data_IF_730102731667
#
_entry.id   IF_730102731667
#
_cell.length_a   1.000
_cell.length_b   1.000
_cell.length_c   1.000
_cell.angle_alpha   90.00
_cell.angle_beta   90.00
_cell.angle_gamma   90.00
#
_symmetry.space_group_name_H-M   'P 1'
#
loop_
_entity.id
_entity.type
_entity.pdbx_description
1 polymer ?
#
# COMPACT_ATOMS: atom_id res chain seq x y z
N UNK A 1 12.02 5.73 3.81
CA UNK A 1 11.08 5.59 2.39
C UNK A 1 10.71 3.99 1.98
N UNK A 2 9.85 3.96 1.20
CA UNK A 2 9.28 3.03 0.51
C UNK A 2 10.14 2.90 -0.72
N UNK A 3 10.70 1.71 -1.36
CA UNK A 3 11.28 1.47 -2.55
C UNK A 3 10.23 1.08 -3.23
N UNK A 4 9.21 1.70 -3.53
CA UNK A 4 7.80 0.99 -4.37
C UNK A 4 8.26 1.05 -6.28
N UNK A 5 8.52 0.37 -6.67
CA UNK A 5 9.00 0.03 -8.21
C UNK A 5 10.95 0.27 -8.25
N UNK A 6 11.43 -0.38 -9.49
CA UNK A 6 10.96 -0.78 -10.38
C UNK A 6 10.49 -1.80 -10.66
N UNK A 7 10.35 -2.96 -9.91
CA UNK A 7 10.58 -4.57 -10.06
C UNK A 7 9.18 -4.62 -10.05
N UNK A 8 8.54 -3.87 -10.73
CA UNK A 8 6.85 -4.95 -10.90
C UNK A 8 6.92 -5.88 -12.25
N UNK A 9 5.85 -6.66 -12.80
CA UNK A 9 5.36 -7.30 -14.11
C UNK A 9 4.77 -5.94 -14.90
N UNK A 10 5.15 -6.39 -15.98
CA UNK A 10 4.13 -5.49 -17.12
C UNK A 10 2.98 -5.45 -17.01
N UNK A 11 2.80 -6.86 -17.66
CA UNK A 11 1.28 -7.19 -17.29
C UNK A 11 0.17 -6.73 -16.31
N UNK A 12 0.82 -5.91 -15.12
CA UNK A 12 0.36 -5.12 -13.60
C UNK A 12 0.76 -4.40 -13.64
N UNK A 13 1.85 -3.42 -14.08
CA UNK A 13 2.37 -2.12 -14.07
C UNK A 13 0.72 -1.36 -13.60
N UNK A 14 -0.47 -1.01 -13.78
CA UNK A 14 -1.19 -0.11 -13.38
C UNK A 14 -1.21 1.05 -14.20
N UNK A 15 -0.81 2.19 -13.36
CA UNK A 15 -0.61 3.31 -14.19
C UNK A 15 0.91 4.08 -14.27
N UNK A 16 1.70 2.64 -13.94
CA UNK A 16 2.98 3.08 -13.88
C UNK A 16 3.47 3.00 -15.43
N UNK A 17 4.54 3.37 -16.05
CA UNK A 17 5.22 2.76 -17.28
C UNK A 17 5.67 2.16 -17.69
N UNK A 18 5.32 1.17 -18.52
CA UNK A 18 5.97 -0.59 -19.21
C UNK A 18 7.09 -0.82 -19.01
N UNK A 19 7.89 0.38 -20.15
CA UNK A 19 9.57 0.80 -19.97
C UNK A 19 10.61 0.92 -18.63
N UNK A 20 9.58 1.49 -17.83
CA UNK A 20 10.69 1.12 -16.43
C UNK A 20 10.41 0.04 -15.59
N UNK A 21 10.08 -0.59 -15.96
CA UNK A 21 10.11 -1.79 -15.55
C UNK A 21 10.91 -3.35 -15.53
N UNK A 22 11.46 -3.78 -15.01
CA UNK A 22 12.43 -4.39 -14.85
C UNK A 22 12.96 -5.43 -14.07
N UNK A 23 13.51 -6.34 -14.15
CA UNK A 23 14.45 -7.33 -13.03
C UNK A 23 15.01 -6.87 -11.90
N UNK A 24 14.88 -6.98 -10.86
CA UNK A 24 16.26 -6.74 -9.71
C UNK A 24 17.28 -7.08 -9.63
N UNK A 25 18.17 -5.88 -10.30
CA UNK A 25 19.43 -5.96 -10.17
C UNK A 25 20.22 -5.23 -9.05
N UNK A 26 21.03 -6.55 -8.50
CA UNK A 26 21.88 -6.19 -7.47
C UNK A 26 23.04 -4.91 -7.47
N UNK A 27 23.35 -4.70 -8.39
CA UNK A 27 23.73 -3.25 -8.65
C UNK A 27 22.92 -2.25 -8.22
N UNK A 28 22.10 -1.90 -8.84
CA UNK A 28 20.85 -1.09 -8.89
C UNK A 28 20.29 -1.27 -7.08
N UNK A 29 20.00 -2.22 -6.70
CA UNK A 29 18.86 -1.77 -5.58
C UNK A 29 20.00 -1.71 -4.26
N UNK A 30 20.97 -2.29 -4.48
CA UNK A 30 21.88 -2.04 -3.41
C UNK A 30 22.67 -0.27 -3.11
N UNK A 31 22.36 0.09 -4.12
CA UNK A 31 22.48 1.90 -4.23
C UNK A 31 21.86 2.32 -3.68
N UNK A 32 20.48 1.97 -3.95
CA UNK A 32 19.26 2.18 -2.90
C UNK A 32 19.25 2.06 -1.40
N UNK A 33 19.73 1.00 -1.42
CA UNK A 33 20.05 0.63 0.41
C UNK A 33 20.80 1.11 0.88
N UNK A 34 21.47 1.57 0.43
CA UNK A 34 23.21 2.12 0.95
C UNK A 34 22.95 3.88 1.46
N UNK A 35 21.82 4.99 0.90
CA UNK A 35 20.92 5.61 1.63
C UNK A 35 20.60 5.30 2.91
N UNK A 36 20.06 4.38 3.33
CA UNK A 36 19.92 3.85 5.06
C UNK A 36 18.46 4.41 4.77
N UNK A 37 18.07 4.75 3.81
CA UNK A 37 16.89 5.26 3.82
C UNK A 37 15.30 4.16 3.98
N UNK A 38 15.96 3.16 3.25
CA UNK A 38 14.89 2.30 3.18
C UNK A 38 14.59 1.69 3.92
N UNK A 39 13.00 1.82 4.36
CA UNK A 39 12.25 0.82 4.99
C UNK A 39 11.27 -0.21 5.08
N UNK A 40 11.08 -0.08 3.56
CA UNK A 40 9.70 -1.07 2.91
C UNK A 40 10.39 -0.84 1.72
N UNK A 41 10.03 -2.55 1.17
CA UNK A 41 10.78 -2.58 -0.27
C UNK A 41 9.71 -3.86 -1.29
N UNK A 42 9.56 -3.29 -2.47
CA UNK A 42 8.60 -3.91 -3.29
C UNK A 42 9.04 -4.47 -4.19
N UNK A 43 8.68 -6.17 -4.57
CA UNK A 43 9.47 -6.31 -5.65
C UNK A 43 8.02 -7.81 -5.82
N UNK A 44 7.46 -8.19 -7.33
CA UNK A 44 6.87 -8.94 -8.03
C UNK A 44 7.63 -10.14 -7.57
N UNK A 45 6.97 -11.22 -7.12
CA UNK A 45 7.55 -12.39 -6.40
C UNK A 45 8.26 -13.50 -7.70
N UNK A 46 7.34 -13.47 -8.68
CA UNK A 46 7.78 -14.23 -10.11
C UNK A 46 9.02 -13.41 -11.10
N UNK A 47 9.61 -12.29 -10.81
CA UNK A 47 10.37 -11.92 -11.43
C UNK A 47 11.98 -12.50 -11.19
N UNK A 48 12.83 -13.19 -12.06
CA UNK A 48 14.20 -13.19 -12.07
C UNK A 48 14.88 -12.48 -11.11
N UNK A 49 15.25 -13.20 -10.37
CA UNK A 49 15.91 -12.57 -9.35
C UNK A 49 15.50 -12.15 -7.52
N UNK A 50 14.12 -12.12 -7.57
CA UNK A 50 13.54 -11.29 -6.85
C UNK A 50 13.71 -12.31 -5.14
N UNK A 51 14.02 -13.46 -4.99
CA UNK A 51 14.24 -14.63 -3.79
C UNK A 51 15.63 -13.47 -3.42
N UNK A 52 17.03 -13.36 -4.31
CA UNK A 52 18.03 -12.16 -4.38
C UNK A 52 17.56 -11.36 -3.31
N UNK A 53 17.04 -10.03 -4.13
CA UNK A 53 16.36 -8.83 -3.46
C UNK A 53 15.96 -9.43 -2.08
N UNK A 54 15.04 -10.28 -2.08
CA UNK A 54 14.29 -10.53 -0.95
C UNK A 54 15.21 -10.66 -0.06
N UNK A 55 15.77 -12.03 0.15
CA UNK A 55 16.81 -12.23 1.27
C UNK A 55 18.06 -10.95 1.57
N UNK A 56 18.42 -9.99 0.54
CA UNK A 56 19.04 -9.17 0.83
C UNK A 56 18.48 -7.58 1.29
N UNK A 57 17.24 -7.52 0.88
CA UNK A 57 16.81 -6.51 1.56
C UNK A 57 15.77 -7.32 3.23
N UNK A 58 15.81 -8.03 3.37
CA UNK A 58 15.40 -8.41 4.43
C UNK A 58 16.81 -8.52 5.65
N UNK A 59 18.03 -8.60 4.97
CA UNK A 59 19.08 -8.52 5.60
C UNK A 59 19.53 -6.96 5.78
N UNK A 60 18.63 -5.84 5.49
CA UNK A 60 18.88 -4.36 5.46
C UNK A 60 17.73 -4.04 6.86
N UNK A 61 17.18 -4.72 7.21
CA UNK A 61 16.20 -4.73 7.74
C UNK A 61 14.60 -4.23 7.22
N UNK A 62 14.32 -4.13 6.35
CA UNK A 62 13.37 -3.57 5.38
C UNK A 62 12.12 -4.51 5.57
N UNK A 63 10.92 -4.03 5.64
CA UNK A 63 9.84 -4.80 5.36
C UNK A 63 9.36 -5.36 3.88
N UNK A 64 9.44 -6.62 3.56
CA UNK A 64 9.91 -6.89 2.29
C UNK A 64 8.07 -7.34 1.72
N UNK A 65 7.68 -6.38 0.68
CA UNK A 65 6.31 -6.37 -0.25
C UNK A 65 6.68 -7.35 -1.29
N UNK A 66 5.35 -7.37 -1.58
CA UNK A 66 5.15 -8.20 -3.23
C UNK A 66 3.98 -7.04 -3.54
N UNK A 67 3.87 -6.73 -4.73
CA UNK A 67 3.04 -5.76 -5.03
C UNK A 67 3.11 -6.00 -6.70
N UNK A 68 1.96 -5.22 -7.86
CA UNK A 68 2.54 -5.43 -9.09
C UNK A 68 2.28 -6.75 -9.67
N UNK A 69 2.03 -7.72 -9.62
CA UNK A 69 2.50 -8.88 -9.41
C UNK A 69 1.72 -9.75 -10.11
N UNK A 70 1.70 -10.87 -11.39
CA UNK A 70 0.96 -11.78 -11.49
C UNK A 70 1.39 -13.55 -10.85
N UNK A 71 2.13 -13.47 -9.67
CA UNK A 71 2.26 -14.33 -8.94
C UNK A 71 1.47 -15.66 -8.77
N UNK A 72 2.00 -16.98 -9.13
CA UNK A 72 0.92 -18.11 -8.34
C UNK A 72 1.50 -18.30 -6.81
N UNK A 73 0.82 -19.38 -6.12
CA UNK A 73 0.60 -19.72 -4.75
C UNK A 73 1.95 -20.07 -4.48
N UNK A 74 2.45 -21.19 -5.38
CA UNK A 74 3.55 -21.19 -5.09
C UNK A 74 4.93 -20.04 -5.15
N UNK A 75 5.06 -19.37 -6.12
CA UNK A 75 5.78 -18.13 -6.40
C UNK A 75 5.56 -17.36 -5.11
N UNK A 76 4.71 -17.14 -4.61
CA UNK A 76 4.53 -16.46 -3.13
C UNK A 76 4.58 -17.74 -2.02
N UNK A 77 4.92 -18.75 -2.20
CA UNK A 77 5.00 -19.26 -1.22
C UNK A 77 6.60 -19.23 -0.99
N UNK A 78 7.31 -19.27 -1.63
CA UNK A 78 8.76 -19.04 -2.04
C UNK A 78 9.01 -17.91 -1.43
N UNK A 79 8.46 -16.79 -2.18
CA UNK A 79 9.00 -15.20 -1.52
C UNK A 79 8.80 -15.30 -0.37
N UNK A 80 7.66 -15.92 0.61
CA UNK A 80 7.78 -16.18 2.00
C UNK A 80 8.65 -16.83 3.01
N UNK A 81 9.09 -17.64 2.01
CA UNK A 81 10.66 -18.31 2.95
C UNK A 81 11.55 -17.26 2.61
N UNK A 82 11.88 -16.37 1.38
CA UNK A 82 12.93 -15.76 1.32
C UNK A 82 12.54 -14.09 2.32
N UNK A 83 11.83 -14.43 3.14
CA UNK A 83 11.32 -12.99 4.13
C UNK A 83 10.28 -12.07 3.50
N UNK A 84 9.45 -11.99 2.41
CA UNK A 84 8.30 -11.51 2.27
C UNK A 84 7.37 -11.52 3.19
N UNK A 85 6.64 -10.34 3.83
CA UNK A 85 5.72 -10.61 4.60
C UNK A 85 4.49 -9.42 4.59
N UNK A 86 4.13 -9.03 3.22
CA UNK A 86 3.06 -8.10 3.54
C UNK A 86 2.97 -8.14 1.79
N UNK A 87 1.89 -7.63 1.59
CA UNK A 87 1.42 -7.60 -0.09
C UNK A 87 0.76 -5.66 -0.05
N UNK A 88 1.28 -5.18 -1.03
CA UNK A 88 0.83 -4.53 -1.01
C UNK A 88 -0.85 -3.54 -2.00
N UNK A 89 -1.77 -3.19 -1.14
CA UNK A 89 -2.69 -2.38 -1.69
C UNK A 89 -3.51 -3.38 -2.45
N UNK A 90 -3.70 -4.27 -1.61
CA UNK A 90 -4.59 -5.99 -1.57
C UNK A 90 -5.82 -5.88 -2.61
N UNK A 91 -6.20 -6.72 -3.98
CA UNK A 91 -6.95 -6.97 -5.06
C UNK A 91 -6.32 -5.60 -5.74
N UNK A 92 -5.80 -4.60 -5.96
CA UNK A 92 -4.74 -3.81 -6.59
C UNK A 92 -4.10 -4.54 -7.40
N UNK A 93 -4.15 -4.19 -9.19
CA UNK A 93 -2.94 -5.03 -9.42
C UNK A 93 -2.32 -5.96 -9.24
N UNK A 94 -2.93 -7.55 -8.69
CA UNK A 94 -2.48 -8.50 -8.43
C UNK A 94 -2.89 -9.91 -9.25
N UNK A 95 -2.54 -10.84 -8.82
CA UNK A 95 -3.00 -11.91 -9.74
C UNK A 95 -4.50 -12.19 -8.58
N UNK A 96 -5.01 -13.11 -9.47
CA UNK A 96 -6.50 -13.78 -9.64
C UNK A 96 -6.73 -15.44 -10.25
N UNK A 97 -7.41 -15.37 -9.54
CA UNK A 97 -7.49 -17.08 -10.19
C UNK A 97 -7.60 -17.21 -11.72
N UNK A 98 -8.37 -16.06 -11.99
CA UNK A 98 -8.87 -15.50 -13.77
C UNK A 98 -7.72 -15.33 -14.37
N UNK A 99 -6.91 -14.55 -13.58
CA UNK A 99 -6.03 -13.47 -14.65
C UNK A 99 -4.37 -14.61 -14.50
N UNK A 100 -4.39 -15.60 -13.88
CA UNK A 100 -3.03 -16.63 -13.86
C UNK A 100 -3.76 -17.89 -15.25
N UNK A 101 -5.33 -17.44 -15.44
CA UNK A 101 -5.42 -18.86 -16.57
C UNK A 101 -4.26 -18.52 -17.88
N UNK A 102 -4.33 -18.00 -18.49
CA UNK A 102 -3.18 -17.43 -19.80
C UNK A 102 -2.24 -17.81 -18.69
N UNK A 103 -1.30 -17.43 -18.46
CA UNK A 103 -0.33 -18.39 -17.46
C UNK A 103 0.09 -19.45 -17.25
N UNK A 104 -0.64 -20.06 -16.82
CA UNK A 104 -0.61 -21.53 -15.93
C UNK A 104 -1.48 -22.65 -17.04
N UNK A 105 -2.60 -22.51 -17.55
CA UNK A 105 -3.59 -23.52 -18.04
C UNK A 105 -4.47 -23.81 -17.23
N UNK A 106 -4.42 -25.67 -17.28
CA UNK A 106 -5.05 -25.98 -16.42
C UNK A 106 -4.25 -27.17 -15.01
N UNK A 107 -4.85 -27.58 -13.94
CA UNK A 107 -6.36 -27.02 -13.54
C UNK A 107 -6.29 -25.33 -12.82
N UNK A 108 -6.95 -24.66 -12.68
CA UNK A 108 -7.01 -23.27 -12.57
C UNK A 108 -6.12 -23.25 -11.02
N UNK A 109 -5.22 -21.96 -11.26
CA UNK A 109 -4.38 -22.08 -9.77
C UNK A 109 -4.68 -20.86 -9.19
N UNK A 110 -4.27 -21.31 -7.85
CA UNK A 110 -4.06 -20.13 -6.47
C UNK A 110 -2.87 -18.83 -6.48
N UNK A 111 -3.32 -17.66 -6.47
CA UNK A 111 -2.36 -16.60 -6.48
C UNK A 111 -2.31 -16.00 -5.01
N UNK A 112 -1.63 -14.75 -4.99
CA UNK A 112 -1.61 -13.52 -4.19
C UNK A 112 -2.61 -13.86 -3.53
N UNK A 113 -3.81 -13.86 -4.12
CA UNK A 113 -5.51 -13.24 -2.93
C UNK A 113 -5.01 -13.99 -2.20
N UNK A 114 -5.15 -15.80 -2.52
CA UNK A 114 -5.43 -16.96 -2.03
C UNK A 114 -4.23 -17.14 -0.74
N UNK A 115 -2.91 -17.02 -1.53
CA UNK A 115 -1.95 -17.12 -0.52
C UNK A 115 -2.07 -15.97 1.30
N UNK A 116 -2.52 -14.90 0.87
CA UNK A 116 -2.20 -13.67 1.84
C UNK A 116 -3.43 -13.93 2.71
N UNK A 117 -5.11 -14.38 2.01
CA UNK A 117 -5.62 -14.77 2.89
C UNK A 117 -5.37 -16.22 3.77
N UNK A 118 -4.78 -17.23 3.74
CA UNK A 118 -4.81 -17.97 4.02
C UNK A 118 -3.35 -17.98 4.86
N UNK A 119 -2.31 -17.44 4.50
CA UNK A 119 -0.98 -17.26 5.28
C UNK A 119 -1.43 -16.62 6.43
N UNK A 120 -1.14 -17.10 8.03
CA UNK A 120 -1.40 -16.10 8.76
C UNK A 120 -0.48 -15.06 9.42
N UNK A 121 0.49 -15.84 8.90
CA UNK A 121 1.69 -14.46 9.22
C UNK A 121 1.48 -13.32 8.05
N UNK A 122 1.15 -13.45 6.89
CA UNK A 122 1.05 -12.32 5.91
C UNK A 122 0.38 -11.23 6.46
N UNK A 123 0.44 -10.13 6.22
CA UNK A 123 0.16 -8.82 6.49
C UNK A 123 -0.34 -8.17 5.37
N UNK A 124 -1.66 -7.69 4.93
CA UNK A 124 -1.55 -6.53 4.06
C UNK A 124 -2.37 -5.15 4.33
N UNK A 125 -2.61 -4.57 3.34
CA UNK A 125 -3.09 -3.20 3.34
C UNK A 125 -4.17 -2.66 1.97
N UNK A 126 -4.97 -2.55 2.55
CA UNK A 126 -6.28 -1.49 1.41
C UNK A 126 -6.73 -0.27 1.31
N UNK A 127 -6.72 0.19 0.27
CA UNK A 127 -7.59 1.57 -0.33
C UNK A 127 -8.96 1.78 0.22
N UNK A 128 -9.11 2.21 0.92
CA UNK A 128 -10.59 2.27 1.72
C UNK A 128 -11.28 4.10 1.14
N UNK A 129 -11.20 4.51 -0.79
CA UNK A 129 -11.41 5.52 -0.49
C UNK A 129 -12.70 5.81 -0.85
N UNK A 130 -13.39 4.54 -0.90
CA UNK A 130 -15.25 4.66 -1.74
C UNK A 130 -14.75 4.48 -2.89
N UNK A 131 -13.68 4.12 -3.94
CA UNK A 131 -13.43 4.34 -5.19
C UNK A 131 -12.68 3.00 -5.81
N UNK A 132 -11.51 2.71 -4.80
CA UNK A 132 -11.15 1.02 -5.68
C UNK A 132 -11.51 0.22 -4.64
N UNK A 133 -12.23 -0.32 -4.00
CA UNK A 133 -12.53 -1.44 -3.17
C UNK A 133 -13.97 -0.53 -2.57
N UNK A 134 -15.33 -1.99 -3.05
CA UNK A 134 -16.49 -2.08 -2.12
C UNK A 134 -16.48 -1.75 -0.96
N UNK A 135 -17.41 -1.58 0.04
CA UNK A 135 -17.89 -2.12 1.11
C UNK A 135 -17.79 -3.37 1.89
N UNK A 136 -18.31 -4.66 0.84
CA UNK A 136 -18.10 -6.15 0.99
C UNK A 136 -16.57 -6.22 1.03
N UNK A 137 -15.90 -5.82 -0.25
CA UNK A 137 -14.65 -6.32 0.01
C UNK A 137 -13.43 -5.69 1.32
N UNK A 138 -13.90 -4.45 1.39
CA UNK A 138 -13.08 -3.92 2.98
C UNK A 138 -13.74 -4.83 3.54
N UNK A 139 -14.93 -5.64 4.47
CA UNK A 139 -15.12 -6.16 5.26
C UNK A 139 -14.56 -7.44 5.63
N UNK A 140 -14.62 -8.21 4.12
CA UNK A 140 -14.12 -9.21 3.86
C UNK A 140 -12.56 -9.44 4.14
N UNK A 141 -11.77 -8.44 3.98
CA UNK A 141 -10.29 -7.83 4.36
C UNK A 141 -10.08 -8.30 5.75
N UNK A 142 -11.04 -7.24 6.56
CA UNK A 142 -10.99 -7.15 7.34
C UNK A 142 -11.18 -8.29 8.67
N UNK A 143 -12.20 -9.19 8.06
CA UNK A 143 -12.68 -10.33 8.66
C UNK A 143 -11.33 -11.28 8.64
N UNK A 144 -10.94 -11.21 7.75
CA UNK A 144 -9.67 -12.53 7.55
C UNK A 144 -8.53 -12.37 7.83
N UNK A 145 -8.28 -10.86 7.88
CA UNK A 145 -6.71 -10.65 8.45
C UNK A 145 -6.88 -10.05 9.80
N UNK A 146 -7.96 -9.22 10.17
CA UNK A 146 -8.01 -8.30 11.56
C UNK A 146 -7.46 -7.04 11.38
N UNK A 147 -7.47 -6.53 12.56
CA UNK A 147 -6.87 -4.91 12.47
C UNK A 147 -5.26 -5.33 12.71
N UNK A 148 -4.59 -6.39 13.25
CA UNK A 148 -2.97 -6.78 13.36
C UNK A 148 -2.05 -7.01 12.24
N UNK A 149 -3.00 -7.44 11.12
CA UNK A 149 -2.84 -7.65 9.90
C UNK A 149 -3.31 -7.21 8.76
N UNK A 150 -4.25 -6.27 8.97
CA UNK A 150 -4.45 -5.29 7.37
C UNK A 150 -4.15 -4.14 8.03
N UNK A 151 -3.48 -3.15 7.07
CA UNK A 151 -3.33 -1.65 6.71
C UNK A 151 -3.91 -0.98 5.94
N UNK A 152 -4.51 0.37 6.33
CA UNK A 152 -4.90 1.22 5.91
C UNK A 152 -3.74 1.56 5.09
N UNK A 153 -3.97 2.16 3.68
CA UNK A 153 -3.07 3.14 3.22
C UNK A 153 -3.85 4.11 2.20
N UNK A 154 -3.64 5.09 2.05
CA UNK A 154 -3.91 5.86 0.86
C UNK A 154 -3.83 5.65 -0.63
N UNK A 155 -2.39 5.35 -0.60
CA UNK A 155 -1.99 5.60 -2.22
C UNK A 155 -2.23 6.55 -2.69
N UNK A 156 -2.23 7.35 -2.49
CA UNK A 156 -2.40 9.11 -2.93
C UNK A 156 -1.38 9.93 -3.80
N UNK A 157 -1.80 9.57 -5.02
CA UNK A 157 -1.12 10.85 -5.71
C UNK A 157 -0.84 12.35 -5.70
N UNK A 158 0.04 12.87 -6.18
CA UNK A 158 0.12 14.64 -6.18
C UNK A 158 -1.06 15.09 -6.27
N UNK A 159 -2.36 14.68 -6.56
CA UNK A 159 -3.48 15.36 -6.69
C UNK A 159 -4.31 15.18 -5.39
N UNK A 160 -3.77 14.44 -4.49
CA UNK A 160 -4.60 15.04 -3.23
C UNK A 160 -4.72 16.46 -2.66
N UNK A 161 -6.09 16.65 -2.52
CA UNK A 161 -6.84 18.24 -2.00
C UNK A 161 -6.26 19.02 -2.80
N UNK A 162 -5.83 18.70 -4.51
CA UNK A 162 -6.23 19.53 -5.40
C UNK A 162 -7.23 19.52 -6.13
N UNK A 163 -7.69 20.50 -6.64
CA UNK A 163 -8.92 20.40 -7.60
C UNK A 163 -8.80 19.65 -8.64
N UNK A 164 -10.42 19.39 -9.12
CA UNK A 164 -10.49 18.10 -10.13
C UNK A 164 -9.60 19.11 -11.52
N UNK A 165 -8.72 18.17 -12.01
CA UNK A 165 -7.59 18.42 -13.03
C UNK A 165 -7.26 17.45 -14.15
N UNK A 166 -6.03 17.90 -14.88
CA UNK A 166 -5.08 16.94 -15.21
C UNK A 166 -3.72 17.31 -14.59
N UNK A 167 -3.17 16.22 -13.89
CA UNK A 167 -1.79 15.93 -13.23
C UNK A 167 -0.86 15.04 -13.90
N UNK A 168 0.42 15.23 -13.86
CA UNK A 168 1.25 13.62 -13.72
C UNK A 168 1.03 13.12 -12.90
N UNK A 169 1.88 12.05 -13.70
CA UNK A 169 1.73 10.76 -12.62
C UNK A 169 3.51 10.26 -12.72
N UNK A 170 3.98 10.30 -11.48
CA UNK A 170 5.85 10.05 -11.34
C UNK A 170 6.22 11.30 -11.96
N UNK A 171 7.21 11.57 -12.60
CA UNK A 171 8.25 13.18 -12.69
C UNK A 171 7.53 14.07 -13.35
N UNK A 172 7.96 14.41 -13.69
CA UNK A 172 7.24 15.94 -14.09
C UNK A 172 8.06 16.25 -15.34
N UNK A 173 9.22 15.36 -16.13
CA UNK A 173 9.48 15.80 -17.57
C UNK A 173 8.61 14.51 -18.18
N UNK A 174 9.05 13.28 -17.75
CA UNK A 174 8.15 12.07 -18.53
C UNK A 174 6.69 11.58 -18.15
N UNK A 175 6.65 11.83 -16.95
CA UNK A 175 5.47 10.66 -16.09
C UNK A 175 4.11 11.39 -17.33
N UNK A 176 3.16 10.48 -17.04
CA UNK A 176 2.11 9.99 -17.60
C UNK A 176 0.39 11.15 -17.44
N UNK A 177 -0.07 11.59 -18.02
CA UNK A 177 -0.88 12.43 -17.54
C UNK A 177 -2.37 11.72 -17.18
N UNK A 178 -2.69 11.98 -16.05
CA UNK A 178 -3.75 11.37 -15.32
C UNK A 178 -5.28 12.20 -15.01
N UNK A 179 -6.53 12.02 -14.89
CA UNK A 179 -7.34 12.80 -14.66
C UNK A 179 -7.78 12.30 -12.87
N UNK A 180 -7.84 13.95 -11.93
CA UNK A 180 -8.59 14.02 -11.04
C UNK A 180 -9.80 14.49 -11.60
N UNK A 181 -10.76 13.13 -11.10
CA UNK A 181 -12.00 13.82 -11.61
C UNK A 181 -13.14 14.11 -10.25
N UNK A 182 -12.39 14.37 -9.56
CA UNK A 182 -12.88 15.12 -8.00
C UNK A 182 -12.97 14.01 -6.59
N UNK A 183 -13.05 12.38 -7.37
CA UNK A 183 -13.21 11.37 -6.70
C UNK A 183 -12.33 10.61 -6.53
N UNK A 184 -11.30 10.26 -7.33
CA UNK A 184 -10.37 9.51 -7.42
C UNK A 184 -9.59 10.04 -8.60
N UNK A 185 -7.76 9.13 -9.07
CA UNK A 185 -7.67 9.77 -10.28
C UNK A 185 -7.70 8.40 -10.97
N UNK A 186 -7.62 8.71 -12.61
CA UNK A 186 -8.05 8.21 -13.80
C UNK A 186 -7.12 8.14 -14.95
N UNK A 187 -6.44 7.06 -15.44
CA UNK A 187 -5.87 7.40 -16.41
C UNK A 187 -6.98 8.12 -17.59
N UNK A 188 -6.01 8.47 -18.32
CA UNK A 188 -6.78 9.82 -19.73
C UNK A 188 -7.79 8.80 -20.20
N UNK A 189 -7.88 7.39 -20.75
CA UNK A 189 -8.89 6.88 -21.69
C UNK A 189 -10.08 5.91 -20.51
N UNK A 190 -9.60 6.58 -19.17
CA UNK A 190 -10.33 5.72 -18.57
C UNK A 190 -10.65 4.01 -18.06
N UNK A 191 -9.57 3.81 -18.86
CA UNK A 191 -9.18 1.97 -18.58
C UNK A 191 -9.43 1.39 -17.13
N UNK A 192 -7.95 2.23 -16.36
CA UNK A 192 -7.84 2.11 -15.18
C UNK A 192 -8.07 3.01 -14.05
N UNK A 193 -7.90 2.72 -13.02
CA UNK A 193 -7.56 3.89 -11.87
C UNK A 193 -6.07 4.21 -11.75
N UNK A 194 -6.00 5.76 -11.24
CA UNK A 194 -4.44 6.46 -11.20
C UNK A 194 -4.30 6.91 -10.03
N UNK A 195 -4.02 6.27 -8.80
CA UNK A 195 -3.64 6.38 -7.26
C UNK A 195 -5.34 6.99 -6.74
N UNK A 196 -5.40 7.29 -5.73
CA UNK A 196 -6.54 7.66 -4.70
C UNK A 196 -6.20 9.36 -4.72
N UNK A 197 -6.84 9.81 -4.22
CA UNK A 197 -6.54 11.48 -4.44
C UNK A 197 -7.95 11.85 -2.75
N UNK A 198 -7.25 11.04 -2.12
CA UNK A 198 -8.07 11.41 -0.42
C UNK A 198 -7.04 10.68 0.21
N UNK A 199 -7.54 11.55 1.64
CA UNK A 199 -6.35 11.35 3.04
C UNK A 199 -6.55 10.47 3.85
N UNK A 200 -5.82 9.95 4.67
CA UNK A 200 -6.50 9.10 5.79
C UNK A 200 -7.36 8.89 6.34
N UNK A 201 -7.77 10.21 6.60
CA UNK A 201 -8.87 10.19 7.40
C UNK A 201 -10.44 10.00 6.72
N UNK A 202 -10.41 9.68 5.14
CA UNK A 202 -11.23 9.38 4.39
C UNK A 202 -11.31 8.11 4.72
N UNK A 203 -10.00 7.40 4.72
CA UNK A 203 -9.89 6.34 4.54
C UNK A 203 -10.52 5.80 5.72
N UNK A 204 -10.35 6.15 6.93
CA UNK A 204 -10.89 5.73 8.62
C UNK A 204 -12.36 5.82 8.76
N UNK A 205 -12.95 6.63 8.00
CA UNK A 205 -14.14 6.96 8.06
C UNK A 205 -15.19 5.64 7.01
N UNK A 206 -14.41 5.56 5.92
CA UNK A 206 -15.05 4.44 5.26
C UNK A 206 -14.79 3.06 5.20
N UNK A 207 -13.80 2.71 6.09
CA UNK A 207 -13.64 1.75 7.06
C UNK A 207 -14.15 1.21 8.08
N UNK A 208 -14.44 2.68 8.85
CA UNK A 208 -15.38 2.13 9.55
C UNK A 208 -16.97 2.14 9.46
N UNK A 209 -17.51 2.42 8.24
CA UNK A 209 -18.79 2.28 7.95
C UNK A 209 -18.85 1.11 7.06
N UNK A 210 -18.10 0.28 6.39
CA UNK A 210 -17.68 -0.57 5.57
C UNK A 210 -18.07 -1.39 6.36
N UNK A 211 -17.15 -1.66 7.67
CA UNK A 211 -16.96 -3.12 8.47
C UNK A 211 -18.06 -2.80 9.68
N UNK A 212 -18.55 -1.93 10.59
CA UNK A 212 -19.31 -1.86 11.48
C UNK A 212 -18.30 -2.45 12.53
N UNK A 213 -16.98 -1.99 12.43
CA UNK A 213 -16.20 -3.07 13.46
C UNK A 213 -15.66 -1.56 14.23
N UNK A 214 -15.12 -1.81 15.38
CA UNK A 214 -14.87 -0.87 16.55
C UNK A 214 -13.58 0.18 15.72
N UNK A 215 -14.18 1.42 16.63
CA UNK A 215 -12.83 2.76 16.27
C UNK A 215 -11.54 2.27 16.19
N UNK A 216 -11.64 1.63 17.71
CA UNK A 216 -9.96 1.27 17.79
C UNK A 216 -8.99 0.34 16.69
N UNK A 217 -9.70 -0.60 16.45
CA UNK A 217 -9.25 -1.49 15.31
C UNK A 217 -9.24 -0.81 14.12
N UNK A 218 -9.64 0.47 13.54
CA UNK A 218 -10.03 1.12 12.61
C UNK A 218 -8.68 2.58 12.42
N UNK A 219 -8.51 2.51 13.39
CA UNK A 219 -7.62 3.59 13.83
C UNK A 219 -5.86 2.98 14.41
N UNK A 220 -6.01 1.44 14.85
CA UNK A 220 -4.78 0.27 14.60
C UNK A 220 -4.66 0.57 13.78
N UNK A 221 -4.86 -0.06 12.41
CA UNK A 221 -5.03 -0.44 10.93
C UNK A 221 -4.25 0.92 10.10
N UNK A 222 -4.77 1.91 10.50
CA UNK A 222 -4.58 3.56 10.01
C UNK A 222 -2.82 3.94 10.76
N UNK A 223 -2.73 3.04 11.92
CA UNK A 223 -1.34 4.16 12.89
C UNK A 223 -0.47 2.78 12.81
N UNK A 224 -1.01 1.75 14.08
CA UNK A 224 -0.13 1.18 14.91
C UNK A 224 0.38 -0.20 13.93
N UNK A 225 -0.25 -0.94 13.43
CA UNK A 225 -0.32 -1.73 12.47
C UNK A 225 0.65 -1.26 11.84
N UNK A 226 0.84 -0.27 10.65
CA UNK A 226 1.33 0.19 9.99
C UNK A 226 3.03 0.35 10.48
N UNK A 227 3.03 0.84 11.62
CA UNK A 227 4.28 1.18 12.01
C UNK A 227 4.85 -0.22 12.56
N UNK A 228 4.10 -1.33 13.43
CA UNK A 228 4.90 -2.22 13.56
C UNK A 228 5.21 -3.32 12.35
N UNK A 229 4.47 -2.68 11.07
CA UNK A 229 4.84 -3.72 9.66
C UNK A 229 6.34 -3.00 9.19
N UNK A 230 6.32 -1.63 9.66
CA UNK A 230 7.67 -0.77 9.23
C UNK A 230 9.05 -0.96 10.41
N UNK A 231 8.56 -1.89 11.48
CA UNK A 231 9.84 -1.49 12.81
C UNK A 231 10.10 -0.30 12.71
N UNK A 232 9.23 0.65 12.82
CA UNK A 232 9.16 1.82 13.70
C UNK A 232 8.07 2.26 15.26
N UNK A 233 7.84 0.91 15.35
CA UNK A 233 6.60 0.86 16.78
C UNK A 233 6.74 1.49 18.00
N UNK A 234 8.36 1.33 17.94
CA UNK A 234 8.83 1.92 19.31
C UNK A 234 8.88 3.20 19.38
N UNK A 235 8.74 4.20 18.52
CA UNK A 235 8.81 5.79 18.46
C UNK A 235 7.33 6.01 18.07
N UNK A 236 6.72 5.77 17.02
CA UNK A 236 5.53 5.75 16.21
C UNK A 236 4.01 4.98 16.37
N UNK A 237 2.80 5.54 16.21
CA UNK A 237 1.47 4.31 15.58
C UNK A 237 1.03 4.22 17.07
N UNK A 238 1.47 4.89 18.20
CA UNK A 238 0.52 4.55 19.61
C UNK A 238 0.80 6.08 20.56
N UNK A 239 0.05 6.01 21.42
CA UNK A 239 0.51 7.19 22.54
C UNK A 239 0.44 6.18 23.59
N UNK A 240 1.87 6.66 23.85
CA UNK A 240 2.64 6.13 24.68
C UNK A 240 4.22 6.63 25.39
N UNK A 241 4.63 7.09 26.57
CA UNK A 241 4.99 7.52 27.44
C UNK A 241 6.35 7.15 26.53
N UNK A 242 7.71 8.20 26.15
CA UNK A 242 8.35 7.91 25.22
C UNK A 242 8.57 7.77 23.62
N UNK A 243 7.44 7.74 23.08
CA UNK A 243 7.26 7.98 21.80
C UNK A 243 6.87 9.43 21.41
N UNK A 244 7.20 9.89 19.74
CA UNK A 244 6.95 10.82 19.52
C UNK A 244 5.77 11.35 19.34
N UNK A 245 5.17 12.75 19.73
CA UNK A 245 3.64 12.85 19.58
C UNK A 245 3.41 13.53 18.57
N UNK A 246 2.85 13.14 17.50
CA UNK A 246 2.40 12.89 16.21
C UNK A 246 0.89 12.45 16.34
N UNK A 247 0.32 13.51 16.53
CA UNK A 247 -1.17 13.18 17.39
C UNK A 247 -2.22 13.82 16.49
N UNK A 248 -3.31 13.19 16.20
CA UNK A 248 -4.73 13.61 15.65
C UNK A 248 -5.47 14.10 16.74
N UNK A 249 -6.24 15.19 16.54
CA UNK A 249 -7.39 15.37 17.13
C UNK A 249 -8.64 15.14 16.78
N UNK A 250 -9.70 14.39 16.70
CA UNK A 250 -10.95 14.17 15.74
C UNK A 250 -11.98 14.79 16.53
N UNK A 251 -12.76 15.47 15.63
CA UNK A 251 -14.03 16.20 16.22
C UNK A 251 -15.17 15.26 15.74
N UNK A 252 -16.29 15.45 16.50
CA UNK A 252 -17.67 15.00 15.26
C UNK A 252 -17.42 14.52 14.10
N UNK A 253 -18.36 13.24 13.97
CA UNK A 253 -18.26 12.46 12.39
C UNK A 253 -16.65 12.43 11.65
N UNK A 254 -15.83 11.92 13.04
CA UNK A 254 -14.76 11.97 12.61
C UNK A 254 -13.55 12.74 11.68
N UNK A 255 -14.22 14.10 11.63
CA UNK A 255 -13.49 14.98 10.84
C UNK A 255 -11.94 15.27 11.73
N UNK A 256 -10.63 15.69 11.09
CA UNK A 256 -9.87 16.20 11.39
C UNK A 256 -10.13 17.46 12.28
N UNK A 257 -9.73 17.83 13.48
CA UNK A 257 -9.51 19.12 14.00
C UNK A 257 -8.47 19.76 14.69
N UNK A 258 -7.51 19.34 14.53
CA UNK A 258 -5.58 19.27 15.11
C UNK A 258 -4.85 18.04 14.61
N UNK A 259 -3.31 18.38 14.39
CA UNK A 259 -2.68 17.54 13.58
C UNK A 259 -1.58 18.07 14.51
N UNK A 260 -0.84 17.51 15.24
CA UNK A 260 0.20 17.88 16.07
C UNK A 260 1.43 16.77 15.33
N UNK A 261 3.09 17.57 15.19
CA UNK A 261 3.96 16.76 14.82
C UNK A 261 5.63 17.40 15.87
N UNK A 262 5.50 16.02 16.66
CA UNK A 262 6.37 15.82 17.47
C UNK A 262 6.11 16.74 18.79
N UNK A 263 4.54 16.80 18.68
CA UNK A 263 4.39 17.81 19.98
C UNK A 263 3.63 19.62 19.99
N UNK A 264 4.23 19.61 18.82
CA UNK A 264 4.04 21.31 17.57
C UNK A 264 2.66 21.08 16.94
N UNK A 265 1.90 21.86 17.14
CA UNK A 265 0.41 22.14 16.36
C UNK A 265 1.09 22.69 14.86
N UNK A 266 0.71 21.78 14.07
CA UNK A 266 0.72 21.13 12.91
C UNK A 266 -0.18 22.15 11.71
N UNK A 267 -1.59 21.63 11.94
CA UNK A 267 -3.17 21.99 11.23
C UNK A 267 -3.98 22.25 12.91
N UNK A 268 -4.59 23.31 12.57
CA UNK A 268 -6.08 23.10 13.13
C UNK A 268 -7.47 23.91 12.15
N UNK A 269 -8.10 22.89 12.23
CA UNK A 269 -9.36 23.55 11.25
C UNK A 269 -10.04 24.45 11.94
N UNK A 270 -10.61 26.01 11.14
CA UNK A 270 -10.64 27.10 11.73
C UNK A 270 -9.74 27.79 12.55
N UNK A 271 -8.56 27.92 12.23
CA UNK A 271 -7.15 28.66 12.29
C UNK A 271 -7.07 29.33 11.10
N UNK A 272 -7.48 31.13 10.85
CA UNK A 272 -6.64 31.55 9.71
C UNK A 272 -4.93 31.33 9.84
N UNK A 273 -4.17 30.72 8.87
CA UNK A 273 -3.23 31.33 8.66
C UNK A 273 -2.90 32.93 8.97
#
# INVERSE_FOLDING_TARGET
MHLYGPYFVREKVGCHKREHQRDPDPAEYRRYFATGMVKIATCAAELPGAANFYRYSRKQGALITCGHSNSTYGEMAEAFKNGMRHVDHFWCVMSSVTSLRPRCGTPMQAGMEQFVLIEPEMSTEVIADGSHLSDELLNFAYRMKGAKRLCLVTDSSRALDMPPGRYKFGNEQDGDWFLNDGEVGRTLDSSNLASSIAGMDRMVRTMLRATGGELVDVIRMASLTPAERAGVDGELGSIAVGKRADLVVWGSKLKVRQVYLGGELAHSAGGRR
#
